data_IF_535459180773
#
_entry.id   IF_535459180773
#
_cell.length_a   1.000
_cell.length_b   1.000
_cell.length_c   1.000
_cell.angle_alpha   90.00
_cell.angle_beta   90.00
_cell.angle_gamma   90.00
#
_symmetry.space_group_name_H-M   'P 1'
#
loop_
_entity.id
_entity.type
_entity.pdbx_description
1 polymer ?
#
# COMPACT_ATOMS: atom_id res chain seq x y z
N UNK A 1 -22.05 -22.22 5.31
CA UNK A 1 -21.44 -21.10 4.13
C UNK A 1 -21.87 -20.08 4.67
N UNK A 2 -21.03 -19.09 5.01
CA UNK A 2 -21.44 -17.35 5.68
C UNK A 2 -20.54 -16.57 4.66
N UNK A 3 -21.45 -16.27 3.98
CA UNK A 3 -21.16 -14.53 3.38
C UNK A 3 -20.88 -13.79 4.11
N UNK A 4 -19.34 -13.44 4.15
CA UNK A 4 -19.09 -11.93 4.50
C UNK A 4 -19.20 -10.95 3.47
N UNK A 5 -20.30 -10.24 4.26
CA UNK A 5 -20.78 -8.67 3.72
C UNK A 5 -19.46 -7.14 3.73
N UNK A 6 -18.83 -7.42 2.57
CA UNK A 6 -18.05 -6.22 2.81
C UNK A 6 -19.16 -4.66 2.64
N UNK A 7 -19.09 -3.63 3.54
CA UNK A 7 -19.78 -2.60 3.64
C UNK A 7 -18.53 -1.71 3.36
N UNK A 8 -18.81 -0.80 2.46
CA UNK A 8 -17.56 0.25 1.76
C UNK A 8 -18.49 1.77 2.50
N UNK A 9 -18.26 2.22 3.94
CA UNK A 9 -18.56 3.14 4.01
C UNK A 9 -17.96 4.44 3.56
N UNK A 10 -18.89 5.20 2.90
CA UNK A 10 -18.68 6.55 2.19
C UNK A 10 -19.52 7.60 3.24
N UNK A 11 -18.07 8.36 4.22
CA UNK A 11 -18.90 9.74 5.03
C UNK A 11 -18.71 10.35 3.89
N UNK A 12 -19.89 11.33 3.42
CA UNK A 12 -19.98 12.12 2.79
C UNK A 12 -20.99 13.37 3.77
N UNK A 13 -19.95 14.46 4.72
CA UNK A 13 -20.32 15.35 5.27
C UNK A 13 -21.16 16.63 4.59
N UNK A 14 -22.17 16.86 4.67
CA UNK A 14 -23.00 17.99 4.79
C UNK A 14 -24.46 17.90 4.66
N UNK A 15 -24.49 18.93 5.75
CA UNK A 15 -26.23 18.89 6.34
C UNK A 15 -27.37 19.44 5.36
N UNK A 16 -28.12 18.95 5.31
CA UNK A 16 -29.39 19.06 4.43
C UNK A 16 -29.88 18.53 3.41
N UNK A 17 -31.27 17.50 3.71
CA UNK A 17 -31.44 17.01 2.57
C UNK A 17 -31.67 15.59 3.01
N UNK A 18 -32.92 14.62 3.33
CA UNK A 18 -33.22 13.67 2.96
C UNK A 18 -33.32 13.45 1.52
N UNK A 19 -32.45 12.56 0.74
CA UNK A 19 -33.05 12.09 -0.34
C UNK A 19 -32.90 10.14 -0.44
N UNK A 20 -33.31 9.72 -0.82
CA UNK A 20 -33.63 8.23 -0.57
C UNK A 20 -32.29 7.96 -1.32
N UNK A 21 -31.88 7.04 -0.43
CA UNK A 21 -30.54 6.17 -0.96
C UNK A 21 -30.75 5.08 -1.74
N UNK A 22 -30.94 5.00 -3.21
CA UNK A 22 -30.77 3.73 -4.00
C UNK A 22 -29.82 2.63 -3.20
N UNK A 23 -30.33 1.92 -2.62
CA UNK A 23 -29.33 0.53 -2.31
C UNK A 23 -28.76 -0.33 -3.53
N UNK A 24 -27.73 0.24 -4.46
CA UNK A 24 -27.49 -0.96 -5.32
C UNK A 24 -26.66 -1.86 -5.09
N UNK A 25 -27.43 -3.29 -4.21
CA UNK A 25 -27.18 -4.25 -4.13
C UNK A 25 -26.31 -4.76 -5.30
N UNK A 26 -24.89 -4.87 -5.77
CA UNK A 26 -24.04 -5.62 -6.60
C UNK A 26 -24.21 -6.91 -5.78
N UNK A 27 -24.86 -8.13 -5.90
CA UNK A 27 -23.95 -8.97 -5.62
C UNK A 27 -22.76 -9.58 -6.73
N UNK A 28 -21.98 -8.99 -6.19
CA UNK A 28 -20.66 -9.98 -6.64
C UNK A 28 -20.35 -10.88 -5.48
N UNK A 29 -20.51 -12.29 -6.03
CA UNK A 29 -20.24 -13.42 -5.11
C UNK A 29 -18.52 -13.75 -5.66
N UNK A 30 -17.84 -12.54 -4.99
CA UNK A 30 -16.28 -12.85 -5.23
C UNK A 30 -16.04 -14.19 -3.84
N UNK A 31 -15.51 -15.41 -3.74
CA UNK A 31 -14.96 -16.45 -3.25
C UNK A 31 -14.04 -16.14 -2.37
N UNK A 32 -14.12 -16.67 -0.96
CA UNK A 32 -13.29 -16.65 -0.12
C UNK A 32 -11.58 -16.73 -1.15
N UNK A 33 -10.79 -15.69 -0.83
CA UNK A 33 -9.50 -16.56 -1.24
C UNK A 33 -8.87 -17.01 -0.25
N UNK A 34 -8.26 -18.39 -1.58
CA UNK A 34 -7.73 -19.67 -1.19
C UNK A 34 -6.45 -19.21 -0.27
N UNK A 35 -6.53 -20.31 0.67
CA UNK A 35 -5.07 -19.70 1.42
C UNK A 35 -4.39 -20.91 0.86
N UNK A 36 -2.64 -20.29 0.49
CA UNK A 36 -2.03 -20.89 0.21
C UNK A 36 -0.95 -21.03 1.12
N UNK A 37 0.43 -21.45 1.03
CA UNK A 37 1.40 -21.86 1.32
C UNK A 37 2.48 -20.39 0.95
N UNK A 38 2.99 -20.00 1.50
CA UNK A 38 3.85 -19.23 1.42
C UNK A 38 5.22 -19.06 0.54
N UNK A 39 5.73 -20.32 0.12
CA UNK A 39 6.08 -21.18 -1.32
C UNK A 39 5.35 -21.03 -2.29
N UNK A 40 4.46 -21.87 -2.60
CA UNK A 40 3.46 -21.76 -3.28
C UNK A 40 3.12 -20.61 -3.71
N UNK A 41 2.59 -19.47 -3.11
CA UNK A 41 2.60 -18.06 -2.91
C UNK A 41 3.49 -17.45 -4.12
N UNK A 42 4.78 -17.36 -3.65
CA UNK A 42 6.13 -16.99 -4.21
C UNK A 42 6.27 -17.45 -5.62
N UNK A 43 5.84 -19.20 -5.81
CA UNK A 43 6.13 -19.38 -7.48
C UNK A 43 4.89 -18.95 -8.10
N UNK A 44 3.79 -18.95 -7.68
CA UNK A 44 2.84 -18.21 -8.62
C UNK A 44 2.81 -16.75 -8.81
N UNK A 45 3.78 -15.83 -8.13
CA UNK A 45 4.23 -14.63 -7.96
C UNK A 45 5.04 -14.56 -9.20
N UNK A 46 5.87 -15.40 -8.88
CA UNK A 46 7.03 -15.09 -9.51
C UNK A 46 6.33 -16.07 -11.77
N UNK A 47 5.98 -16.96 -11.91
CA UNK A 47 4.99 -17.02 -12.52
C UNK A 47 4.70 -15.83 -13.48
N UNK A 48 3.93 -14.91 -12.58
CA UNK A 48 3.35 -13.99 -13.04
C UNK A 48 4.12 -13.10 -13.99
N UNK A 49 5.76 -12.85 -13.07
CA UNK A 49 6.58 -11.70 -14.08
C UNK A 49 7.18 -12.41 -15.29
N UNK A 50 6.99 -13.54 -15.47
CA UNK A 50 7.62 -13.97 -16.60
C UNK A 50 6.59 -14.06 -17.82
N UNK A 51 6.08 -13.23 -17.67
CA UNK A 51 4.89 -12.76 -18.75
C UNK A 51 4.84 -11.30 -18.37
N UNK A 52 3.40 -11.02 -19.29
CA UNK A 52 3.15 -9.36 -19.42
C UNK A 52 2.63 -9.09 -18.08
N UNK A 53 2.98 -8.35 -17.36
CA UNK A 53 2.83 -8.06 -16.47
C UNK A 53 1.61 -6.57 -16.73
N UNK A 54 0.50 -7.51 -15.92
CA UNK A 54 -0.63 -6.22 -16.08
C UNK A 54 -1.38 -5.96 -14.99
N UNK A 55 -1.65 -4.76 -14.24
CA UNK A 55 -2.16 -4.25 -13.02
C UNK A 55 -3.26 -5.18 -12.54
N UNK A 56 -4.25 -5.88 -13.81
CA UNK A 56 -5.17 -6.68 -13.17
C UNK A 56 -4.63 -7.89 -12.69
N UNK A 57 -3.93 -8.65 -13.20
CA UNK A 57 -3.42 -9.94 -13.37
C UNK A 57 -2.64 -10.09 -11.76
N UNK A 58 -1.91 -8.88 -11.26
CA UNK A 58 -1.54 -9.18 -9.92
C UNK A 58 -2.97 -9.00 -9.10
N UNK A 59 -3.63 -8.01 -9.05
CA UNK A 59 -5.19 -7.75 -8.95
C UNK A 59 -5.22 -9.16 -8.55
N UNK A 60 -6.07 -9.61 -9.52
CA UNK A 60 -6.54 -11.00 -9.38
C UNK A 60 -6.25 -11.69 -9.27
N UNK A 61 -4.97 -12.36 -8.86
CA UNK A 61 -3.79 -12.80 -8.20
C UNK A 61 -4.29 -12.72 -6.14
N UNK A 62 -4.29 -11.32 -5.95
CA UNK A 62 -3.62 -10.87 -4.78
C UNK A 62 -5.52 -10.96 -4.12
N UNK A 63 -6.36 -10.75 -4.78
CA UNK A 63 -8.12 -11.10 -4.59
C UNK A 63 -8.51 -12.77 -4.83
N UNK A 64 -7.36 -13.55 -5.04
CA UNK A 64 -7.85 -14.98 -5.25
C UNK A 64 -6.73 -15.54 -4.27
N UNK A 65 -5.77 -15.45 -3.58
CA UNK A 65 -5.00 -16.17 -2.81
C UNK A 65 -4.09 -15.24 -1.88
N UNK A 66 -4.65 -15.94 -0.57
CA UNK A 66 -4.06 -15.11 0.23
C UNK A 66 -2.90 -16.49 1.02
N UNK A 67 -1.73 -15.54 1.73
CA UNK A 67 -0.84 -16.22 2.22
C UNK A 67 -1.39 -16.89 3.52
N UNK A 68 -1.05 -18.49 3.69
CA UNK A 68 -1.22 -19.02 5.06
C UNK A 68 -0.70 -17.95 6.61
N UNK A 69 -1.25 -17.55 7.42
CA UNK A 69 -0.73 -16.78 8.29
C UNK A 69 0.52 -17.39 9.12
N UNK A 70 0.50 -18.67 9.65
CA UNK A 70 1.65 -19.00 10.19
C UNK A 70 2.85 -19.31 9.22
N UNK A 71 2.97 -19.23 8.21
CA UNK A 71 3.86 -19.27 7.39
C UNK A 71 5.01 -17.78 7.19
N UNK A 72 4.16 -16.76 7.26
CA UNK A 72 4.85 -15.41 7.75
C UNK A 72 5.13 -14.92 8.71
N UNK A 73 4.85 -15.98 9.99
CA UNK A 73 5.60 -15.59 11.55
C UNK A 73 6.99 -15.61 11.11
N UNK A 74 7.86 -15.89 10.09
CA UNK A 74 9.13 -15.82 10.10
C UNK A 74 9.88 -14.80 9.42
N UNK A 75 8.66 -13.75 8.87
CA UNK A 75 9.30 -12.50 8.44
C UNK A 75 8.82 -11.32 9.05
N UNK A 76 7.88 -11.54 10.35
CA UNK A 76 7.56 -10.79 11.28
C UNK A 76 8.70 -9.99 12.11
N UNK A 77 9.47 -9.15 11.51
CA UNK A 77 10.13 -8.17 12.47
C UNK A 77 9.53 -6.55 12.90
N UNK A 78 10.06 -6.70 14.74
CA UNK A 78 9.28 -5.61 15.19
C UNK A 78 10.34 -4.46 15.82
N UNK A 79 10.36 -3.52 15.19
CA UNK A 79 11.40 -2.31 16.02
C UNK A 79 10.04 -1.82 16.67
N UNK A 80 10.50 -0.64 17.71
CA UNK A 80 9.68 -0.08 18.48
C UNK A 80 8.90 1.64 18.15
N UNK A 81 9.84 1.64 17.59
CA UNK A 81 9.51 3.36 17.03
C UNK A 81 9.29 3.52 15.79
N UNK A 82 9.57 2.52 14.89
CA UNK A 82 8.84 2.35 13.08
C UNK A 82 8.92 1.38 12.90
N UNK A 83 8.08 1.50 11.72
CA UNK A 83 7.49 0.14 10.63
C UNK A 83 8.78 -0.43 10.16
N UNK A 84 8.48 -2.03 9.73
CA UNK A 84 9.65 -2.34 9.02
C UNK A 84 9.30 -3.01 7.87
N UNK A 85 10.48 -2.66 6.59
CA UNK A 85 10.02 -3.54 5.20
C UNK A 85 10.87 -4.79 5.31
N UNK A 86 10.20 -5.81 5.46
CA UNK A 86 10.38 -7.54 5.74
C UNK A 86 10.52 -8.30 4.26
N UNK A 87 11.24 -8.61 3.21
CA UNK A 87 11.38 -9.05 2.11
C UNK A 87 10.56 -10.69 2.43
N UNK A 88 9.58 -11.06 1.52
CA UNK A 88 9.48 -12.33 1.18
C UNK A 88 10.04 -12.85 0.19
N UNK A 89 9.61 -12.11 -1.25
CA UNK A 89 10.45 -11.93 -2.71
C UNK A 89 10.49 -10.86 -3.37
N UNK A 90 11.94 -10.90 -4.30
CA UNK A 90 12.10 -9.78 -5.18
C UNK A 90 12.78 -10.62 -6.21
N UNK A 91 12.55 -10.04 -7.55
CA UNK A 91 13.07 -10.15 -8.67
C UNK A 91 13.38 -8.76 -9.07
N UNK A 92 13.62 -8.54 -10.46
CA UNK A 92 13.55 -7.33 -10.82
C UNK A 92 12.24 -7.28 -11.71
N UNK A 93 11.06 -7.83 -11.72
CA UNK A 93 9.89 -7.24 -11.99
C UNK A 93 9.06 -6.87 -10.98
N UNK A 94 9.21 -7.78 -10.08
CA UNK A 94 8.17 -7.75 -8.57
C UNK A 94 8.59 -7.44 -7.86
N UNK A 95 8.62 -7.07 -6.22
CA UNK A 95 8.75 -7.02 -4.82
C UNK A 95 7.39 -7.42 -3.99
N UNK A 96 7.34 -8.58 -3.12
CA UNK A 96 6.41 -8.91 -2.51
C UNK A 96 6.99 -8.73 -0.48
N UNK A 97 6.94 -8.54 0.06
CA UNK A 97 7.23 -7.92 1.37
C UNK A 97 6.12 -7.55 2.57
N UNK A 98 6.46 -7.83 3.94
CA UNK A 98 5.60 -8.12 4.58
C UNK A 98 6.23 -6.59 5.49
N UNK A 99 4.73 -5.95 5.96
CA UNK A 99 5.52 -4.45 6.80
C UNK A 99 4.52 -4.80 8.26
N UNK A 100 5.93 -4.42 9.33
CA UNK A 100 4.87 -4.77 10.81
C UNK A 100 4.83 -3.20 11.30
N UNK A 101 3.91 -2.58 11.92
CA UNK A 101 3.47 -1.53 12.21
C UNK A 101 3.27 -1.51 13.64
N UNK A 102 4.68 -1.29 14.50
CA UNK A 102 3.98 -1.26 16.05
C UNK A 102 2.86 0.16 16.04
N UNK A 103 2.57 0.09 17.51
CA UNK A 103 1.24 1.06 17.57
C UNK A 103 1.97 2.54 17.35
N UNK A 104 1.41 3.48 16.99
CA UNK A 104 2.01 5.04 16.64
C UNK A 104 3.00 4.84 15.16
N UNK A 105 3.40 4.17 14.66
CA UNK A 105 3.77 3.74 13.55
C UNK A 105 3.47 5.14 12.28
N UNK A 106 4.03 5.71 11.95
CA UNK A 106 4.08 6.69 10.65
C UNK A 106 4.66 6.82 9.56
N UNK A 107 4.15 6.49 7.95
CA UNK A 107 5.45 6.60 7.12
C UNK A 107 5.34 8.35 6.89
N UNK A 108 6.43 9.08 6.63
CA UNK A 108 6.11 10.25 5.74
C UNK A 108 5.25 10.11 4.78
N UNK A 109 4.95 11.55 4.17
CA UNK A 109 4.25 11.83 2.53
C UNK A 109 5.06 11.55 2.20
N UNK A 110 4.45 10.51 0.83
CA UNK A 110 5.87 9.22 -0.21
C UNK A 110 5.13 9.27 -1.67
N UNK A 111 5.79 8.87 -2.39
CA UNK A 111 5.73 8.43 -3.56
C UNK A 111 6.04 7.20 -3.92
N UNK A 112 5.50 6.05 -5.17
CA UNK A 112 6.07 5.35 -5.23
C UNK A 112 6.88 4.94 -6.25
N UNK A 113 8.25 5.65 -6.65
CA UNK A 113 9.06 6.23 -7.80
C UNK A 113 8.13 5.48 -9.36
N UNK A 114 6.66 5.61 -9.42
CA UNK A 114 6.01 5.63 -10.34
C UNK A 114 5.87 4.33 -10.53
N UNK A 115 5.85 3.30 -9.46
CA UNK A 115 6.00 1.82 -9.49
C UNK A 115 4.32 1.77 -9.23
N UNK A 116 3.44 0.24 -9.54
CA UNK A 116 2.32 -0.13 -8.74
C UNK A 116 2.30 -0.69 -7.93
N UNK A 117 1.66 -0.21 -6.83
CA UNK A 117 1.42 -1.56 -5.88
C UNK A 117 0.03 -2.21 -5.10
N UNK A 118 0.12 -2.88 -4.21
CA UNK A 118 -0.86 -3.36 -3.97
C UNK A 118 -0.67 -3.58 -2.44
N UNK A 119 -1.89 -3.16 -1.66
CA UNK A 119 -1.70 -3.70 0.15
C UNK A 119 -2.66 -4.59 -0.03
N UNK A 120 -2.59 -5.78 0.68
CA UNK A 120 -3.80 -6.18 1.57
C UNK A 120 -3.49 -5.71 3.22
N UNK A 121 -4.21 -6.03 4.22
CA UNK A 121 -4.12 -6.52 5.80
C UNK A 121 -4.23 -7.57 5.80
N UNK A 122 -3.38 -7.83 6.82
CA UNK A 122 -3.25 -9.03 7.48
C UNK A 122 -3.51 -9.30 8.67
N UNK A 123 -3.06 -8.24 9.62
CA UNK A 123 -3.44 -7.90 10.95
C UNK A 123 -3.93 -6.51 11.41
N UNK A 124 -4.73 -6.56 12.42
CA UNK A 124 -5.15 -4.69 13.34
C UNK A 124 -5.46 -3.91 11.58
N UNK A 125 -5.35 -2.70 11.81
CA UNK A 125 -5.61 -1.89 11.02
C UNK A 125 -4.81 -0.43 10.32
N UNK A 126 -5.07 -0.01 9.61
CA UNK A 126 -4.06 0.97 8.83
C UNK A 126 -4.86 2.86 8.47
N UNK A 127 -4.84 3.36 8.47
CA UNK A 127 -5.67 4.89 7.90
C UNK A 127 -4.32 5.02 6.84
N UNK A 128 -4.56 4.85 5.92
CA UNK A 128 -4.63 5.72 4.52
C UNK A 128 -4.76 7.29 4.04
N UNK A 129 -3.87 8.13 4.18
CA UNK A 129 -4.22 9.39 3.74
C UNK A 129 -3.90 9.68 2.26
N UNK A 130 -4.64 10.17 1.54
CA UNK A 130 -4.01 9.98 -0.37
C UNK A 130 -3.67 11.73 -0.60
N UNK A 131 -2.93 11.96 -1.12
CA UNK A 131 -2.63 13.69 -1.79
C UNK A 131 -2.48 13.53 -3.14
N UNK A 132 -3.14 14.62 -3.74
CA UNK A 132 -2.60 15.11 -4.35
C UNK A 132 -1.55 16.38 -4.42
N UNK A 133 -0.21 16.06 -5.20
CA UNK A 133 0.74 17.53 -5.48
C UNK A 133 -0.24 18.21 -6.56
N UNK A 134 -0.18 19.98 -5.92
CA UNK A 134 -0.96 20.95 -6.84
C UNK A 134 0.00 21.52 -7.58
N UNK A 135 1.20 22.23 -6.79
CA UNK A 135 2.25 22.45 -7.32
C UNK A 135 3.29 22.56 -6.69
N UNK A 136 4.84 22.84 -7.27
CA UNK A 136 5.92 22.92 -6.63
C UNK A 136 6.82 23.75 -7.76
N UNK A 137 7.99 24.17 -6.96
CA UNK A 137 8.64 25.36 -7.99
C UNK A 137 10.07 24.73 -8.59
N UNK A 138 9.83 23.16 -9.19
CA UNK A 138 10.78 22.10 -9.51
C UNK A 138 9.45 21.32 -10.98
N UNK A 139 8.98 22.13 -11.55
CA UNK A 139 8.01 22.19 -12.80
C UNK A 139 8.63 20.66 -13.64
N UNK A 140 9.85 20.22 -13.72
CA UNK A 140 10.73 19.48 -14.21
C UNK A 140 10.50 18.09 -14.12
N UNK A 141 9.94 18.04 -12.42
CA UNK A 141 9.84 17.39 -11.67
C UNK A 141 8.49 16.12 -12.12
N UNK A 142 7.88 16.65 -12.84
CA UNK A 142 6.76 16.32 -13.69
C UNK A 142 6.50 15.18 -14.79
N UNK A 143 7.72 15.07 -15.58
CA UNK A 143 8.54 14.87 -16.91
C UNK A 143 9.37 13.84 -17.45
N UNK A 144 10.10 13.52 -16.14
CA UNK A 144 10.78 11.83 -16.25
C UNK A 144 10.39 10.32 -16.14
N UNK A 145 10.30 9.94 -17.16
CA UNK A 145 9.69 8.81 -17.09
C UNK A 145 10.22 7.70 -16.69
N UNK A 146 9.17 7.04 -15.33
CA UNK A 146 9.84 6.03 -14.69
C UNK A 146 10.17 6.66 -13.55
N UNK A 147 10.02 7.92 -13.22
CA UNK A 147 9.99 8.59 -12.02
C UNK A 147 8.86 9.25 -12.11
N UNK A 148 8.39 9.46 -10.50
CA UNK A 148 7.47 10.28 -10.15
C UNK A 148 7.49 11.67 -9.43
N UNK A 149 8.75 11.88 -9.35
CA UNK A 149 9.61 12.99 -9.09
C UNK A 149 11.08 13.32 -9.09
N UNK A 150 11.81 14.31 -9.54
CA UNK A 150 13.24 14.17 -9.27
C UNK A 150 13.83 14.52 -7.65
N UNK A 151 12.53 15.38 -7.11
CA UNK A 151 12.96 15.90 -5.86
C UNK A 151 13.60 17.22 -5.35
N UNK A 152 13.92 17.73 -4.73
CA UNK A 152 14.63 19.50 -4.69
C UNK A 152 13.88 20.60 -4.65
N UNK A 153 11.93 20.27 -4.50
CA UNK A 153 11.77 21.47 -4.35
C UNK A 153 12.04 22.36 -3.02
N UNK A 154 11.59 23.19 -3.38
CA UNK A 154 11.69 24.01 -1.43
C UNK A 154 10.42 25.13 -1.23
N UNK A 155 9.36 24.69 -2.53
CA UNK A 155 8.06 24.76 -2.06
C UNK A 155 6.90 24.30 -2.97
N UNK A 156 6.59 23.78 -1.72
CA UNK A 156 5.00 22.65 -2.25
C UNK A 156 4.10 22.94 -1.68
N UNK A 157 3.19 22.26 -2.68
CA UNK A 157 1.59 22.32 -2.43
C UNK A 157 0.73 21.39 -2.64
N UNK A 158 0.27 20.78 -1.93
CA UNK A 158 -0.25 19.09 -1.72
C UNK A 158 -2.09 19.56 -1.31
N UNK A 159 -2.80 18.47 -2.09
CA UNK A 159 -4.19 18.66 -1.54
C UNK A 159 -4.65 17.13 -1.32
N UNK A 160 -4.97 17.53 0.51
CA UNK A 160 -5.48 15.83 0.46
C UNK A 160 -6.66 15.65 0.07
N UNK A 161 -6.81 14.54 -0.59
CA UNK A 161 -8.15 13.69 -1.37
C UNK A 161 -8.81 13.09 -0.40
N UNK A 162 -8.23 12.06 0.36
CA UNK A 162 -9.14 11.57 1.69
C UNK A 162 -8.55 10.99 2.25
N UNK A 163 -9.13 9.96 3.14
CA UNK A 163 -8.62 9.00 3.91
C UNK A 163 -9.64 7.28 3.58
N UNK A 164 -8.32 6.94 3.89
CA UNK A 164 -8.75 5.44 3.94
C UNK A 164 -9.09 4.27 4.47
N UNK A 165 -9.20 3.48 5.62
CA UNK A 165 -9.57 2.49 6.84
C UNK A 165 -9.53 1.29 6.12
N UNK A 166 -8.13 1.11 6.24
CA UNK A 166 -7.70 -0.62 5.75
C UNK A 166 -8.01 -1.78 6.70
N UNK A 167 -8.35 -2.71 6.59
CA UNK A 167 -8.57 -3.51 7.55
C UNK A 167 -9.02 -5.21 7.17
N UNK A 168 -8.56 -6.23 7.62
CA UNK A 168 -7.97 -7.33 6.97
C UNK A 168 -9.35 -7.95 6.63
N UNK A 169 -9.98 -8.65 5.73
CA UNK A 169 -10.85 -9.01 4.53
C UNK A 169 -11.17 -7.64 4.00
N UNK A 170 -10.66 -6.66 4.23
CA UNK A 170 -11.26 -5.10 3.09
C UNK A 170 -11.18 -5.30 1.82
N UNK A 171 -11.26 -4.66 0.98
CA UNK A 171 -10.34 -4.19 -0.34
C UNK A 171 -8.87 -4.33 -0.39
N UNK A 172 -8.52 -4.37 -1.61
CA UNK A 172 -6.73 -3.89 -1.65
C UNK A 172 -7.26 -2.47 -1.74
N UNK A 173 -5.89 -2.31 -0.94
CA UNK A 173 -5.43 -0.95 -1.47
C UNK A 173 -4.38 -0.70 -2.19
N UNK A 174 -4.59 -0.01 -3.80
CA UNK A 174 -3.90 0.05 -4.81
C UNK A 174 -2.89 1.68 -4.98
N UNK A 175 -2.13 1.82 -5.60
CA UNK A 175 -0.90 2.55 -6.13
C UNK A 175 -1.10 2.83 -7.74
N UNK A 176 -1.04 3.67 -7.98
CA UNK A 176 -0.85 3.96 -9.47
C UNK A 176 0.56 4.28 -9.70
N UNK A 177 0.92 4.46 -10.85
CA UNK A 177 2.19 4.62 -11.42
C UNK A 177 2.65 6.44 -11.42
N UNK A 178 1.16 7.56 -11.10
CA UNK A 178 1.45 8.76 -11.16
C UNK A 178 0.82 9.56 -10.67
N UNK A 179 0.36 9.20 -9.44
CA UNK A 179 -1.05 10.42 -8.50
C UNK A 179 -0.49 9.64 -7.46
N UNK A 180 -0.03 8.47 -7.01
CA UNK A 180 -0.65 8.28 -5.41
C UNK A 180 0.74 8.94 -4.87
N UNK A 181 0.29 9.62 -3.69
CA UNK A 181 1.24 10.20 -2.78
C UNK A 181 0.20 9.87 -1.80
N UNK A 182 0.71 9.51 -0.57
CA UNK A 182 -0.43 8.90 0.85
C UNK A 182 0.65 8.71 1.82
N UNK A 183 0.78 8.63 3.04
CA UNK A 183 1.05 8.77 4.32
C UNK A 183 -0.39 7.81 5.24
N UNK A 184 0.61 6.06 5.23
CA UNK A 184 -0.09 5.79 6.33
C UNK A 184 0.70 5.70 7.83
N UNK A 185 -0.50 5.40 8.61
CA UNK A 185 -0.88 5.45 10.07
C UNK A 185 -1.22 4.36 10.69
N UNK A 186 -0.68 3.74 11.65
CA UNK A 186 -1.15 3.00 12.64
C UNK A 186 -1.06 4.32 14.11
N UNK A 187 -2.80 4.11 14.03
CA UNK A 187 -3.13 5.20 15.13
C UNK A 187 -2.79 4.70 16.46
N UNK A 188 -1.86 5.42 17.16
CA UNK A 188 -1.83 5.01 18.91
C UNK A 188 -3.15 4.75 19.44
N UNK A 189 -4.10 5.44 19.23
CA UNK A 189 -5.33 5.00 20.32
C UNK A 189 -6.31 3.68 19.86
N UNK A 190 -5.38 3.03 18.68
CA UNK A 190 -6.26 1.81 18.51
C UNK A 190 -5.23 0.76 19.23
N UNK A 191 -4.18 1.12 19.92
CA UNK A 191 -3.37 0.11 20.80
C UNK A 191 -3.35 -1.04 20.60
N UNK A 192 -2.97 -1.15 19.29
CA UNK A 192 -3.01 -2.73 18.50
C UNK A 192 -1.94 -2.68 17.41
N UNK A 193 -1.06 -3.64 17.29
CA UNK A 193 0.24 -3.52 16.01
C UNK A 193 -0.83 -3.95 15.18
N UNK A 194 -0.39 -3.97 13.69
CA UNK A 194 -0.83 -4.13 12.41
C UNK A 194 -0.02 -4.99 11.34
N UNK A 195 -0.41 -5.26 10.56
CA UNK A 195 0.55 -6.24 9.75
C UNK A 195 0.00 -6.40 8.12
N UNK A 196 0.77 -5.83 7.41
CA UNK A 196 0.41 -5.73 5.65
C UNK A 196 0.99 -6.57 4.84
N UNK A 197 1.12 -6.99 3.48
CA UNK A 197 1.31 -7.42 2.85
C UNK A 197 1.60 -6.96 1.45
N UNK A 198 2.86 -6.01 1.19
CA UNK A 198 2.36 -5.53 -0.29
C UNK A 198 3.15 -5.73 -1.07
N UNK A 199 2.88 -5.79 -2.37
CA UNK A 199 3.23 -5.87 -3.90
C UNK A 199 3.40 -4.80 -4.66
N UNK A 200 4.88 -5.07 -4.88
CA UNK A 200 5.31 -3.97 -5.86
C UNK A 200 5.30 -4.62 -7.27
N UNK A 201 5.03 -3.62 -8.58
CA UNK A 201 5.35 -3.98 -9.66
C UNK A 201 6.41 -3.21 -10.34
N UNK A 202 7.72 -3.54 -9.86
CA UNK A 202 9.53 -3.47 -9.84
C UNK A 202 9.46 -3.26 -7.93
N UNK A 203 10.94 -3.61 -7.81
CA UNK A 203 11.48 -3.11 -6.22
C UNK A 203 11.12 -1.56 -6.16
N UNK A 204 10.67 -1.21 -5.30
CA UNK A 204 10.90 0.47 -4.69
C UNK A 204 12.64 0.73 -3.79
N UNK A 205 13.59 1.12 -4.46
CA UNK A 205 14.35 1.32 -3.90
C UNK A 205 15.04 2.34 -3.52
N UNK A 206 14.20 3.77 -3.62
CA UNK A 206 14.04 4.90 -3.36
C UNK A 206 12.44 5.25 -3.58
N UNK A 207 12.03 6.65 -3.11
CA UNK A 207 11.04 7.46 -2.85
C UNK A 207 11.25 8.62 -2.70
N UNK A 208 10.38 9.69 -3.27
CA UNK A 208 10.25 10.85 -2.63
C UNK A 208 9.42 10.99 -1.60
N UNK A 209 10.14 11.85 -0.59
CA UNK A 209 9.12 12.33 0.59
C UNK A 209 8.80 13.73 1.03
N UNK A 210 8.17 13.88 1.09
CA UNK A 210 7.14 15.41 1.17
C UNK A 210 7.10 15.85 2.71
N UNK A 211 8.72 16.97 2.63
CA UNK A 211 8.21 17.15 4.38
C UNK A 211 7.58 18.70 4.16
N UNK A 212 5.93 18.97 4.24
CA UNK A 212 4.88 19.95 3.86
C UNK A 212 5.47 21.29 5.40
N UNK A 213 5.88 21.24 6.49
CA UNK A 213 6.42 22.10 7.29
C UNK A 213 7.43 22.26 7.11
N UNK A 214 8.47 21.83 6.57
CA UNK A 214 9.92 22.21 5.93
C UNK A 214 9.71 22.65 4.40
N UNK A 215 8.44 22.37 3.84
CA UNK A 215 8.49 23.04 2.49
C UNK A 215 9.10 21.98 1.55
N UNK A 216 9.73 20.98 1.88
CA UNK A 216 10.71 20.64 1.20
C UNK A 216 10.33 19.07 0.11
N UNK A 217 10.87 18.87 -0.81
CA UNK A 217 10.69 17.22 -0.56
C UNK A 217 11.97 16.54 -1.54
N UNK A 218 12.68 15.56 -1.13
CA UNK A 218 13.70 14.87 -1.09
C UNK A 218 13.96 13.65 -1.26
N UNK A 219 14.27 12.99 -2.06
CA UNK A 219 15.18 11.73 -2.33
C UNK A 219 15.40 10.69 -0.99
N UNK A 220 14.61 9.60 -0.74
CA UNK A 220 14.92 8.59 0.28
C UNK A 220 15.10 7.34 -0.29
N UNK A 221 16.38 6.55 0.63
CA UNK A 221 15.91 4.95 0.07
C UNK A 221 15.06 4.21 0.88
N UNK A 222 14.54 3.31 0.10
CA UNK A 222 13.63 2.31 0.61
C UNK A 222 14.32 0.77 0.93
N UNK A 223 15.15 1.20 2.31
CA UNK A 223 15.81 -0.58 2.12
C UNK A 223 15.13 -1.31 3.48
N UNK A 224 14.92 -2.64 3.18
CA UNK A 224 14.44 -3.47 3.83
C UNK A 224 15.51 -3.53 5.26
N UNK A 225 14.41 -4.06 6.06
CA UNK A 225 14.86 -3.92 7.66
C UNK A 225 15.54 -4.93 7.91
N UNK A 226 15.44 -6.24 7.17
CA UNK A 226 16.27 -7.27 7.52
C UNK A 226 16.98 -7.65 6.06
N UNK A 227 18.47 -7.69 6.22
CA UNK A 227 19.14 -7.97 5.09
C UNK A 227 18.71 -9.58 4.54
N UNK A 228 18.07 -9.88 3.32
CA UNK A 228 17.40 -11.16 3.06
C UNK A 228 18.98 -12.10 3.47
N UNK A 229 18.53 -13.23 4.60
CA UNK A 229 19.86 -14.23 4.77
C UNK A 229 19.57 -14.99 3.39
N UNK A 230 20.71 -14.99 2.47
CA UNK A 230 20.89 -15.52 1.50
C UNK A 230 21.39 -16.74 1.75
N UNK A 231 20.60 -17.70 1.23
CA UNK A 231 20.61 -19.32 0.84
C UNK A 231 20.95 -19.52 -0.02
#
# INVERSE_FOLDING_TARGET
MSGVLNAVYVIAGRPGGLRKCLQYEIMSTVSAPQTIPVDEFIDRLRGLSEGVITKQAIYDFLVSYEVRPQDLERYKLWLPDRHTRNKIFRNEMLECMLICWPIGAITPLHTHNGQLGWMTMLEGKLLVENFRKIDCNRPENQQVVGMDCLAGATRIEMQQLGTELCVPGGPLNTVDKKQTIHRIKNLPEWNERAVSLHVYSRPIDSCVVFDLDAQRCFRRSAECSVPSAEK
#
